data_IF_382519967276
#
_entry.id   IF_382519967276
#
_cell.length_a   1.000
_cell.length_b   1.000
_cell.length_c   1.000
_cell.angle_alpha   90.00
_cell.angle_beta   90.00
_cell.angle_gamma   90.00
#
_symmetry.space_group_name_H-M   'P 1'
#
loop_
_entity.id
_entity.type
_entity.pdbx_description
1 polymer ?
#
# COMPACT_ATOMS: atom_id res chain seq x y z
N UNK A 1 41.60 17.78 28.34
CA UNK A 1 41.09 17.15 26.78
C UNK A 1 39.78 16.77 27.74
N UNK A 2 38.41 16.91 27.37
CA UNK A 2 37.24 16.51 27.77
C UNK A 2 36.56 16.21 26.53
N UNK A 3 36.60 15.35 25.75
CA UNK A 3 35.58 15.27 24.48
C UNK A 3 33.97 14.63 25.17
N UNK A 4 33.45 15.77 25.52
CA UNK A 4 31.77 15.15 26.06
C UNK A 4 31.00 14.74 25.01
N UNK A 5 31.42 13.80 24.12
CA UNK A 5 30.57 13.36 23.36
C UNK A 5 29.01 12.58 23.40
N UNK A 6 28.22 13.88 23.36
CA UNK A 6 26.76 14.01 23.33
C UNK A 6 25.88 14.75 22.77
N UNK A 7 25.23 14.39 21.85
CA UNK A 7 23.69 14.60 21.58
C UNK A 7 22.92 13.34 20.93
N UNK A 8 22.18 13.24 22.05
CA UNK A 8 20.95 11.81 21.55
C UNK A 8 19.84 12.93 21.46
N UNK A 9 19.05 13.16 20.08
CA UNK A 9 18.16 13.73 19.57
C UNK A 9 17.18 13.06 19.09
N UNK A 10 15.77 13.27 19.03
CA UNK A 10 14.97 12.40 18.66
C UNK A 10 14.28 12.53 17.32
N UNK A 11 12.96 11.69 16.58
CA UNK A 11 12.51 12.10 15.59
C UNK A 11 12.50 12.94 14.97
N UNK A 12 12.71 14.00 13.85
CA UNK A 12 12.64 15.26 12.85
C UNK A 12 13.37 15.80 12.87
N UNK A 13 14.42 16.25 13.67
CA UNK A 13 15.45 16.97 13.31
C UNK A 13 16.98 16.93 12.90
N UNK A 14 17.05 17.74 11.66
CA UNK A 14 18.38 17.83 10.82
C UNK A 14 19.31 17.55 12.27
N UNK A 15 20.08 16.34 11.36
CA UNK A 15 21.65 16.33 12.55
C UNK A 15 22.69 17.19 11.67
N UNK A 16 22.57 17.65 12.12
CA UNK A 16 24.39 18.78 12.09
C UNK A 16 25.27 18.34 12.64
N UNK A 17 26.31 17.33 11.86
CA UNK A 17 27.83 17.29 12.39
C UNK A 17 28.45 18.44 12.27
N UNK A 18 28.65 18.88 13.79
CA UNK A 18 29.69 20.17 13.50
C UNK A 18 31.29 19.77 13.65
N UNK A 19 31.98 19.61 13.00
CA UNK A 19 33.41 19.41 13.26
C UNK A 19 33.99 20.44 13.70
N UNK A 20 34.96 20.61 14.31
CA UNK A 20 35.94 22.02 15.05
C UNK A 20 37.26 21.21 14.56
N UNK A 21 37.51 22.25 13.37
CA UNK A 21 38.94 21.92 12.80
C UNK A 21 39.73 23.42 12.52
N UNK A 22 40.80 23.50 13.79
CA UNK A 22 41.51 24.95 13.47
C UNK A 22 40.45 26.11 14.11
N UNK A 23 39.92 26.21 15.21
CA UNK A 23 38.88 26.89 15.57
C UNK A 23 37.52 27.13 14.78
N UNK A 24 37.66 26.37 13.27
CA UNK A 24 36.70 26.53 12.89
C UNK A 24 35.51 25.72 12.58
N UNK A 25 34.10 26.49 12.96
CA UNK A 25 33.10 25.57 13.27
C UNK A 25 32.71 25.02 11.83
N UNK A 26 32.64 23.64 10.81
CA UNK A 26 31.92 23.52 9.98
C UNK A 26 30.81 22.61 10.52
N UNK A 27 29.70 23.00 9.56
CA UNK A 27 28.62 21.95 9.93
C UNK A 27 28.38 21.32 8.65
N UNK A 28 28.96 19.71 8.69
CA UNK A 28 28.64 18.85 7.96
C UNK A 28 27.08 19.18 8.17
N UNK A 29 26.32 19.73 7.12
CA UNK A 29 25.04 19.41 6.26
C UNK A 29 25.29 17.89 5.83
N UNK A 30 24.27 16.88 6.60
CA UNK A 30 23.97 15.51 6.53
C UNK A 30 22.88 15.54 5.93
N UNK A 31 22.07 15.98 5.45
CA UNK A 31 21.00 15.65 4.04
C UNK A 31 21.08 14.94 2.91
N UNK A 32 21.07 13.44 3.45
CA UNK A 32 21.36 12.60 3.02
C UNK A 32 20.29 12.15 1.08
N UNK A 33 20.66 12.03 0.19
CA UNK A 33 20.17 11.65 -0.96
C UNK A 33 18.50 10.98 -0.70
N UNK A 34 17.45 10.98 -1.55
CA UNK A 34 16.28 10.97 -1.11
C UNK A 34 16.01 10.09 -2.67
N UNK A 35 14.79 9.39 -2.66
CA UNK A 35 14.16 8.63 -4.12
C UNK A 35 12.59 8.56 -3.72
N UNK A 36 12.27 8.38 -5.07
CA UNK A 36 10.65 8.37 -4.54
C UNK A 36 9.90 9.38 -5.19
N UNK A 37 8.80 8.61 -5.08
CA UNK A 37 7.28 9.43 -5.95
C UNK A 37 6.02 9.27 -6.02
N UNK A 38 5.34 8.36 -6.62
CA UNK A 38 3.64 7.98 -6.54
C UNK A 38 4.02 6.64 -7.44
N UNK A 39 2.99 5.91 -6.22
CA UNK A 39 2.08 4.59 -7.10
C UNK A 39 0.64 4.58 -7.34
N UNK A 40 0.20 5.05 -8.62
CA UNK A 40 -0.87 5.82 -9.15
C UNK A 40 -2.13 4.58 -9.47
N UNK A 41 -3.07 4.50 -9.82
CA UNK A 41 -4.33 4.09 -10.64
C UNK A 41 -4.42 4.98 -11.30
N UNK A 42 -3.63 4.10 -12.51
CA UNK A 42 -3.90 4.23 -14.17
C UNK A 42 -5.19 3.71 -14.84
N UNK A 43 -5.71 4.37 -14.63
CA UNK A 43 -7.56 3.80 -15.23
C UNK A 43 -7.66 3.77 -16.31
N UNK A 44 -7.39 4.20 -17.08
CA UNK A 44 -7.31 3.67 -18.77
C UNK A 44 -6.17 3.14 -19.36
N UNK A 45 -5.22 2.60 -18.32
CA UNK A 45 -4.34 1.62 -18.74
C UNK A 45 -3.27 2.08 -19.98
N UNK A 46 -2.56 3.54 -19.94
CA UNK A 46 -2.34 4.50 -20.72
C UNK A 46 -0.70 4.59 -20.49
N UNK A 47 -0.31 4.33 -19.13
CA UNK A 47 1.08 4.60 -18.57
C UNK A 47 1.72 5.51 -18.41
N UNK A 48 0.58 6.93 -18.26
CA UNK A 48 0.65 8.07 -18.12
C UNK A 48 -0.08 8.43 -16.88
N UNK A 49 0.08 9.26 -16.05
CA UNK A 49 -0.61 9.68 -15.20
C UNK A 49 -1.66 10.97 -14.99
N UNK A 50 -2.73 10.76 -15.21
CA UNK A 50 -3.34 11.64 -16.06
C UNK A 50 -4.62 12.56 -15.08
N UNK A 51 -5.07 13.68 -14.84
CA UNK A 51 -5.75 14.58 -14.17
C UNK A 51 -7.00 13.65 -13.90
N UNK A 52 -7.24 13.34 -12.35
CA UNK A 52 -8.30 12.22 -11.75
C UNK A 52 -7.91 11.07 -11.27
N UNK A 53 -6.62 10.49 -12.25
CA UNK A 53 -5.80 9.49 -11.81
C UNK A 53 -5.56 9.41 -10.02
N UNK A 54 -6.18 8.92 -8.84
CA UNK A 54 -5.63 8.79 -8.16
C UNK A 54 -3.96 8.11 -7.41
N UNK A 55 -3.70 8.34 -6.14
CA UNK A 55 -2.45 7.38 -5.77
C UNK A 55 -3.13 6.07 -5.39
N UNK A 56 -2.38 5.03 -5.14
CA UNK A 56 -2.67 3.44 -4.57
C UNK A 56 -2.35 3.96 -3.06
N UNK A 57 -3.04 4.07 -2.28
CA UNK A 57 -2.93 4.13 -0.52
C UNK A 57 -2.31 2.56 -0.30
N UNK A 58 -1.31 3.08 0.94
CA UNK A 58 -0.79 1.51 1.39
C UNK A 58 0.19 0.67 0.90
N UNK A 59 0.14 0.99 -0.70
CA UNK A 59 1.50 -0.23 -1.27
C UNK A 59 2.47 -0.39 -0.35
N UNK A 60 3.22 -1.45 -0.40
CA UNK A 60 4.88 -1.94 0.39
C UNK A 60 5.69 -1.56 -0.75
N UNK A 61 6.97 -0.49 -0.79
CA UNK A 61 7.70 -0.78 -1.01
C UNK A 61 9.22 -0.94 -0.55
N UNK A 62 10.19 -1.56 -1.30
CA UNK A 62 11.22 -2.09 -0.42
C UNK A 62 12.50 -1.10 -1.80
N UNK A 63 13.38 -0.80 -0.83
CA UNK A 63 14.25 -0.23 -1.56
C UNK A 63 16.05 -0.81 -1.10
N UNK A 64 16.56 -1.25 -2.11
CA UNK A 64 17.51 -1.70 -2.47
C UNK A 64 18.87 -1.24 -2.36
N UNK A 65 19.78 -1.15 -1.80
CA UNK A 65 21.08 -1.22 -1.95
C UNK A 65 22.13 -2.09 -2.02
N UNK A 66 22.94 -2.77 -2.65
CA UNK A 66 23.29 -4.38 -2.32
C UNK A 66 22.59 -5.23 -1.53
N UNK A 67 22.76 -5.93 -0.70
CA UNK A 67 22.04 -6.49 0.32
C UNK A 67 21.16 -5.60 1.16
N UNK A 68 21.53 -4.20 1.18
CA UNK A 68 20.50 -3.52 2.23
C UNK A 68 19.04 -3.30 2.06
N UNK A 69 18.70 -3.01 2.91
CA UNK A 69 16.79 -3.21 2.27
C UNK A 69 16.34 -2.08 3.40
N UNK A 70 16.14 -1.30 2.84
CA UNK A 70 15.06 -0.21 3.39
C UNK A 70 13.71 -0.32 3.32
N UNK A 71 12.34 -0.20 4.13
CA UNK A 71 10.72 -0.40 3.40
C UNK A 71 10.38 1.03 3.74
N UNK A 72 9.39 0.95 2.79
CA UNK A 72 7.92 2.72 2.91
C UNK A 72 7.00 1.87 2.30
N UNK A 73 5.86 2.45 2.86
CA UNK A 73 4.19 2.36 2.38
C UNK A 73 3.72 3.86 1.50
N UNK A 74 3.24 3.55 0.63
CA UNK A 74 2.33 4.73 0.15
C UNK A 74 1.53 5.58 1.12
N UNK A 75 1.28 6.62 1.11
CA UNK A 75 0.22 7.67 1.89
C UNK A 75 -0.85 7.60 1.13
N UNK A 76 -1.58 8.31 1.76
CA UNK A 76 -2.86 8.85 0.88
C UNK A 76 -3.45 8.98 -0.46
N UNK A 77 -2.37 9.99 -0.80
CA UNK A 77 -2.21 10.03 -1.99
C UNK A 77 -1.31 9.63 -3.06
N UNK A 78 -0.98 7.96 -2.61
CA UNK A 78 0.00 7.18 -3.48
C UNK A 78 1.37 7.85 -3.17
N UNK A 79 1.59 8.23 -2.78
CA UNK A 79 3.00 9.00 -2.33
C UNK A 79 3.85 8.47 -1.41
N UNK A 80 5.16 7.81 -1.84
CA UNK A 80 5.90 7.70 -0.76
C UNK A 80 7.93 8.11 -0.96
N UNK A 81 8.66 8.00 0.01
CA UNK A 81 9.87 8.60 0.13
C UNK A 81 10.95 8.33 0.94
N UNK A 82 12.27 7.23 0.03
CA UNK A 82 12.86 7.08 0.94
C UNK A 82 13.91 8.25 1.24
N UNK A 83 14.29 8.32 1.99
CA UNK A 83 15.42 9.73 3.38
C UNK A 83 16.57 9.15 3.52
N UNK A 84 17.52 10.23 3.43
CA UNK A 84 18.75 9.98 4.01
C UNK A 84 19.36 8.82 3.93
N UNK A 85 20.10 8.78 2.73
CA UNK A 85 20.71 7.62 1.65
C UNK A 85 21.78 8.38 1.72
N UNK A 86 22.67 7.66 1.73
CA UNK A 86 24.10 7.35 0.82
C UNK A 86 24.26 7.81 -0.92
N UNK A 87 25.05 8.46 -0.84
CA UNK A 87 25.55 7.99 -2.71
C UNK A 87 25.92 6.66 -2.86
N UNK A 88 25.13 6.39 -3.52
CA UNK A 88 25.35 5.04 -4.50
C UNK A 88 23.56 4.14 -5.33
N UNK A 89 23.92 3.43 -5.78
CA UNK A 89 23.31 2.47 -6.74
C UNK A 89 21.80 2.01 -5.91
N UNK A 90 20.78 2.22 -6.19
CA UNK A 90 19.65 1.82 -5.74
C UNK A 90 18.54 1.23 -6.81
N UNK A 91 18.17 0.30 -6.03
CA UNK A 91 16.91 -0.47 -6.70
C UNK A 91 15.04 -0.12 -5.97
N UNK A 92 14.53 0.36 -6.87
CA UNK A 92 12.85 0.09 -6.23
C UNK A 92 12.49 -1.06 -6.01
N UNK A 93 11.47 -1.05 -5.75
CA UNK A 93 10.74 -2.81 -5.81
C UNK A 93 9.43 -2.58 -5.27
N UNK A 94 8.48 -2.18 -5.99
CA UNK A 94 7.03 -2.72 -5.22
C UNK A 94 6.51 -4.10 -4.92
N UNK A 95 6.05 -4.24 -3.72
CA UNK A 95 5.94 -5.56 -3.02
C UNK A 95 4.58 -5.97 -3.68
N UNK A 96 4.28 -6.17 -4.92
CA UNK A 96 2.76 -6.62 -5.46
C UNK A 96 1.74 -7.23 -4.61
N UNK A 97 2.25 -8.39 -3.64
CA UNK A 97 1.33 -8.81 -2.68
C UNK A 97 0.72 -7.71 -1.83
N UNK A 98 1.12 -6.23 -1.43
CA UNK A 98 -0.01 -5.52 -1.37
C UNK A 98 -1.07 -4.53 -1.94
N UNK A 99 -0.59 -4.67 -3.40
CA UNK A 99 -1.35 -4.13 -4.63
C UNK A 99 -2.83 -4.56 -4.29
N UNK A 100 -4.15 -3.41 -4.50
CA UNK A 100 -5.58 -4.12 -4.39
C UNK A 100 -5.13 -5.49 -5.14
N UNK A 101 -6.05 -6.65 -5.44
CA UNK A 101 -6.43 -8.06 -5.57
C UNK A 101 -6.28 -7.69 -7.41
N UNK A 102 -5.87 -8.44 -8.55
CA UNK A 102 -6.00 -8.59 -9.46
C UNK A 102 -5.32 -6.90 -10.47
N UNK A 103 -4.72 -6.03 -9.45
CA UNK A 103 -3.45 -5.32 -10.16
C UNK A 103 -2.97 -5.32 -11.31
N UNK A 104 -2.54 -5.57 -12.21
CA UNK A 104 -1.52 -5.53 -12.99
C UNK A 104 -0.93 -4.23 -13.69
N UNK A 105 1.02 -3.72 -13.82
CA UNK A 105 1.80 -3.11 -14.06
C UNK A 105 1.04 -2.28 -15.11
N UNK A 106 1.20 -1.03 -15.04
CA UNK A 106 0.91 -0.27 -16.82
C UNK A 106 1.94 0.45 -16.85
N UNK A 107 2.74 0.99 -15.66
CA UNK A 107 3.76 1.67 -16.11
C UNK A 107 5.00 1.81 -14.77
N UNK A 108 6.26 1.63 -15.17
CA UNK A 108 7.25 1.63 -15.16
C UNK A 108 8.59 2.62 -15.48
N UNK A 109 9.56 2.72 -14.83
CA UNK A 109 10.52 4.43 -15.32
C UNK A 109 11.42 3.33 -16.41
N UNK A 110 11.87 2.21 -16.30
CA UNK A 110 12.63 1.29 -17.28
C UNK A 110 11.57 0.51 -17.59
N UNK A 111 10.09 0.38 -18.37
CA UNK A 111 9.56 0.41 -19.04
C UNK A 111 9.13 -1.19 -19.14
N UNK A 112 9.92 -1.91 -18.07
CA UNK A 112 9.73 -3.37 -18.73
C UNK A 112 8.28 -4.09 -17.60
N UNK A 113 8.03 -2.96 -16.95
CA UNK A 113 6.21 -3.48 -15.96
C UNK A 113 6.48 -4.21 -15.16
N UNK A 114 7.90 -4.53 -14.50
CA UNK A 114 7.93 -5.77 -13.57
C UNK A 114 7.59 -4.96 -12.22
N UNK A 115 7.22 -4.38 -12.30
CA UNK A 115 7.10 -3.13 -10.68
C UNK A 115 8.53 -3.30 -10.01
N UNK A 116 9.35 -2.54 -10.68
CA UNK A 116 10.52 -2.59 -9.77
C UNK A 116 11.78 -1.15 -10.91
N UNK A 117 12.35 -0.62 -10.28
CA UNK A 117 13.50 0.13 -11.36
C UNK A 117 15.24 0.07 -10.74
N UNK A 118 15.31 -0.47 -11.74
CA UNK A 118 17.03 -0.87 -11.40
C UNK A 118 18.19 0.40 -11.56
N UNK A 119 18.85 0.06 -10.71
CA UNK A 119 20.16 0.47 -10.30
C UNK A 119 20.25 2.20 -10.73
N UNK A 120 19.60 3.09 -10.07
CA UNK A 120 19.64 4.08 -10.16
C UNK A 120 21.13 4.54 -9.29
N UNK A 121 22.10 5.16 -9.91
CA UNK A 121 23.08 6.04 -9.10
C UNK A 121 22.15 7.35 -8.49
N UNK A 122 22.40 7.62 -7.18
CA UNK A 122 22.05 8.97 -6.22
C UNK A 122 23.50 9.51 -5.94
N UNK A 123 23.40 10.96 -6.25
CA UNK A 123 24.65 11.23 -5.79
C UNK A 123 24.03 11.98 -4.30
N UNK A 124 25.34 12.52 -3.14
CA UNK A 124 25.10 12.91 -2.16
C UNK A 124 24.14 14.02 -2.31
N UNK A 125 23.42 14.25 -1.50
CA UNK A 125 22.30 15.22 -1.53
C UNK A 125 21.51 15.41 -2.37
N UNK A 126 21.62 14.16 -3.85
CA UNK A 126 20.52 14.21 -4.53
C UNK A 126 19.03 13.64 -3.89
N UNK A 127 17.73 14.64 -4.51
CA UNK A 127 16.68 14.03 -4.28
C UNK A 127 16.19 13.84 -5.74
N UNK A 128 15.72 12.33 -6.16
CA UNK A 128 14.92 12.12 -7.40
C UNK A 128 14.14 11.29 -7.31
N UNK A 129 12.90 12.67 -7.85
CA UNK A 129 11.85 12.34 -8.01
C UNK A 129 10.75 11.83 -9.02
N UNK A 130 11.46 11.29 -9.42
CA UNK A 130 10.44 10.31 -10.53
C UNK A 130 9.94 8.73 -10.90
N UNK A 131 10.71 8.41 -9.60
CA UNK A 131 10.01 6.86 -9.59
C UNK A 131 8.43 6.55 -9.42
N UNK A 132 7.90 6.34 -10.47
CA UNK A 132 6.89 6.28 -10.66
C UNK A 132 6.03 4.87 -11.12
N UNK A 133 5.21 4.31 -10.74
CA UNK A 133 4.76 2.44 -10.65
C UNK A 133 3.40 3.01 -10.66
N UNK A 134 2.80 2.90 -12.32
CA UNK A 134 1.29 2.95 -12.69
C UNK A 134 0.46 1.64 -12.67
N UNK A 135 -0.84 1.23 -11.87
CA UNK A 135 -1.25 0.18 -12.32
C UNK A 135 -2.70 -0.03 -12.48
N UNK A 136 -3.10 -0.57 -13.02
CA UNK A 136 -4.39 -0.73 -13.41
C UNK A 136 -5.16 -1.85 -12.77
N UNK A 137 -5.99 -1.28 -12.01
CA UNK A 137 -6.69 -2.33 -10.70
C UNK A 137 -8.41 -2.56 -11.54
N UNK A 138 -8.55 -3.55 -11.22
CA UNK A 138 -10.15 -3.46 -10.96
C UNK A 138 -11.09 -2.65 -10.37
N UNK A 139 -11.83 -2.02 -10.70
CA UNK A 139 -12.62 -1.33 -9.54
C UNK A 139 -12.78 -2.38 -8.88
N UNK A 140 -13.65 -1.90 -7.79
CA UNK A 140 -14.33 -2.47 -6.22
C UNK A 140 -15.52 -2.60 -6.91
N UNK A 141 -15.86 -3.76 -7.26
CA UNK A 141 -17.05 -4.18 -7.67
C UNK A 141 -18.01 -3.62 -6.06
N UNK A 142 -18.72 -2.75 -6.63
CA UNK A 142 -19.77 -2.12 -5.65
C UNK A 142 -20.29 -3.93 -5.75
N UNK A 143 -20.79 -4.24 -4.62
CA UNK A 143 -21.30 -5.63 -4.62
C UNK A 143 -22.87 -5.21 -4.47
N UNK A 144 -23.66 -4.41 -5.32
CA UNK A 144 -24.77 -4.21 -5.26
C UNK A 144 -25.32 -5.80 -5.44
N UNK A 145 -25.83 -6.07 -3.72
CA UNK A 145 -26.63 -7.47 -3.73
C UNK A 145 -28.01 -6.74 -4.14
N UNK A 146 -28.15 -6.95 -5.62
CA UNK A 146 -29.50 -7.32 -6.31
C UNK A 146 -29.84 -8.29 -5.79
N UNK A 147 -30.62 -8.40 -4.69
CA UNK A 147 -31.41 -9.45 -4.50
C UNK A 147 -32.79 -9.01 -5.40
N UNK A 148 -33.17 -9.83 -6.62
CA UNK A 148 -33.91 -9.86 -7.24
C UNK A 148 -35.03 -10.57 -6.68
N UNK A 149 -35.74 -10.20 -5.69
CA UNK A 149 -37.10 -10.29 -5.04
C UNK A 149 -37.66 -10.19 -6.50
N UNK A 150 -38.19 -11.67 -6.92
CA UNK A 150 -39.18 -11.88 -8.05
C UNK A 150 -40.51 -11.32 -6.94
N UNK A 151 -41.25 -10.31 -7.16
CA UNK A 151 -42.55 -10.67 -6.79
C UNK A 151 -43.30 -11.31 -7.62
N UNK A 152 -43.88 -12.32 -6.96
CA UNK A 152 -44.71 -13.17 -7.99
C UNK A 152 -46.27 -11.95 -8.05
N UNK A 153 -46.69 -12.02 -9.88
CA UNK A 153 -47.67 -11.16 -10.44
C UNK A 153 -48.21 -12.28 -10.57
N UNK A 154 -49.50 -12.36 -9.52
CA UNK A 154 -51.20 -13.36 -9.77
C UNK A 154 -51.47 -13.08 -11.00
N UNK A 155 -51.65 -14.06 -11.72
CA UNK A 155 -52.12 -13.80 -13.35
C UNK A 155 -52.14 -15.43 -13.70
N UNK A 156 -53.27 -16.20 -13.62
CA UNK A 156 -54.14 -17.16 -13.92
C UNK A 156 -53.09 -18.67 -14.65
N UNK A 157 -52.62 -19.44 -14.24
CA UNK A 157 -52.76 -20.68 -14.50
C UNK A 157 -51.44 -20.73 -15.74
N UNK A 158 -50.45 -21.51 -15.39
CA UNK A 158 -49.83 -22.45 -15.99
C UNK A 158 -49.00 -23.20 -14.92
N UNK A 159 -48.84 -24.69 -14.93
CA UNK A 159 -48.18 -25.77 -14.13
C UNK A 159 -46.37 -25.46 -14.70
N UNK A 160 -45.32 -24.58 -13.53
CA UNK A 160 -44.46 -25.35 -14.28
C UNK A 160 -43.69 -25.88 -12.48
N UNK A 161 -43.53 -27.19 -12.49
CA UNK A 161 -42.81 -28.25 -11.32
C UNK A 161 -40.57 -27.47 -11.46
N UNK A 162 -40.56 -27.13 -10.51
CA UNK A 162 -39.54 -26.43 -10.18
C UNK A 162 -38.56 -26.95 -8.92
N UNK A 163 -38.05 -28.42 -9.38
CA UNK A 163 -37.55 -29.11 -8.20
C UNK A 163 -36.20 -27.98 -7.69
N UNK A 164 -36.45 -27.42 -6.67
CA UNK A 164 -35.33 -26.75 -6.39
C UNK A 164 -34.76 -27.61 -4.58
N UNK A 165 -33.16 -28.13 -4.99
CA UNK A 165 -32.78 -28.86 -4.45
C UNK A 165 -31.91 -28.25 -4.13
N UNK A 166 -31.92 -27.42 -2.43
CA UNK A 166 -31.04 -27.23 -2.20
C UNK A 166 -31.38 -26.99 -0.22
N UNK A 167 -30.63 -27.60 -0.21
CA UNK A 167 -30.67 -27.91 1.80
C UNK A 167 -29.21 -27.07 1.46
N UNK A 168 -29.56 -25.55 2.63
CA UNK A 168 -28.95 -25.26 4.42
C UNK A 168 -29.80 -24.04 5.02
N UNK A 169 -29.97 -25.22 6.54
CA UNK A 169 -30.85 -24.69 7.45
C UNK A 169 -30.37 -23.58 7.99
N UNK A 170 -30.77 -22.47 8.21
CA UNK A 170 -30.69 -21.12 9.55
C UNK A 170 -31.80 -21.51 10.16
N UNK A 171 -31.62 -22.32 11.10
CA UNK A 171 -32.86 -22.65 12.33
C UNK A 171 -32.47 -21.31 13.15
N UNK A 172 -33.91 -20.59 13.35
CA UNK A 172 -33.64 -20.00 14.46
C UNK A 172 -35.25 -20.05 15.08
N UNK A 173 -35.18 -20.82 15.98
CA UNK A 173 -36.01 -20.92 17.35
C UNK A 173 -36.19 -20.66 18.43
N UNK A 174 -36.54 -19.35 18.97
CA UNK A 174 -36.56 -18.92 20.27
C UNK A 174 -37.65 -19.54 20.99
N UNK A 175 -37.33 -19.77 22.66
CA UNK A 175 -37.97 -19.97 23.89
C UNK A 175 -38.45 -20.85 23.85
N UNK A 176 -38.96 -22.04 24.62
CA UNK A 176 -39.56 -22.34 25.56
C UNK A 176 -38.92 -23.05 26.92
N UNK A 177 -39.39 -22.76 28.24
CA UNK A 177 -38.97 -23.25 29.81
C UNK A 177 -37.87 -24.01 30.01
N UNK A 178 -36.94 -23.08 30.98
CA UNK A 178 -36.14 -23.78 31.93
C UNK A 178 -37.09 -23.93 32.84
N UNK A 179 -37.42 -25.28 33.38
CA UNK A 179 -37.75 -25.62 34.36
C UNK A 179 -37.36 -26.86 34.96
N UNK A 180 -36.35 -27.10 36.03
CA UNK A 180 -35.65 -28.01 36.68
C UNK A 180 -36.27 -28.03 38.06
N UNK A 181 -37.53 -28.69 38.32
CA UNK A 181 -37.79 -29.21 39.31
C UNK A 181 -37.84 -30.93 39.28
N UNK A 182 -36.88 -31.80 40.14
CA UNK A 182 -36.74 -31.78 41.46
C UNK A 182 -36.45 -33.26 41.40
N UNK A 183 -35.08 -32.95 42.55
CA UNK A 183 -34.87 -33.97 43.81
C UNK A 183 -34.91 -35.44 43.58
N UNK A 184 -34.23 -36.31 44.19
CA UNK A 184 -33.68 -37.68 44.80
C UNK A 184 -34.01 -38.94 44.13
N UNK A 185 -32.80 -39.88 43.84
CA UNK A 185 -33.16 -40.40 44.96
C UNK A 185 -31.43 -40.78 45.10
#
# INVERSE_FOLDING_TARGET
MFVRNGVHMTKNKVVITVVMVGGMCFAQSAFGAAIGNTVWHDRNANGVQDAGEEGIPGVKLKLYNGDKVKKDKTNAQGRYKFKNLDAGHYTVVVAQETLPKGCYATYDRDGNKDGRYKEKYLKKDQYYRHIDFGYRCPDKKQVSLHTRTSSPKTGAGTIALVLALIVATVSVVSLSQYRVVGTRK
#
